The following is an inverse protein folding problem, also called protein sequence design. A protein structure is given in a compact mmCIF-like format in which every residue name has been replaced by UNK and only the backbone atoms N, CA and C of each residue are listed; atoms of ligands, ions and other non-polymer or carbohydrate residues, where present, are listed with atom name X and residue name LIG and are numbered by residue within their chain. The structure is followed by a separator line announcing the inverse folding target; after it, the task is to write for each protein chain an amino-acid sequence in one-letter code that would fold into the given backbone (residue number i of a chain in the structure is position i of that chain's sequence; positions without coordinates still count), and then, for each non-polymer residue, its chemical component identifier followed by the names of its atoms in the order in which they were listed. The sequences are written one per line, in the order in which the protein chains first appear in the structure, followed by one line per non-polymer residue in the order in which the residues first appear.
data_IF_868748976375
#
_entry.id   IF_868748976375
#
_cell.length_a   1.000
_cell.length_b   1.000
_cell.length_c   1.000
_cell.angle_alpha   90.00
_cell.angle_beta   90.00
_cell.angle_gamma   90.00
#
_symmetry.space_group_name_H-M   'P 1'
#
loop_
_entity.id
_entity.type
_entity.pdbx_description
1 polymer ?
#
# COMPACT_ATOMS: atom_id res chain seq x y z
N UNK A 1 -1.24 40.75 59.07
CA UNK A 1 -0.03 41.67 58.92
C UNK A 1 0.67 41.36 57.24
N UNK A 2 0.79 42.62 56.93
CA UNK A 2 1.24 43.15 55.78
C UNK A 2 2.29 42.07 54.39
N UNK A 3 1.89 42.74 53.00
CA UNK A 3 2.35 42.52 52.29
C UNK A 3 3.59 43.21 51.60
N UNK A 4 4.29 42.66 50.36
CA UNK A 4 5.14 43.24 49.65
C UNK A 4 6.51 42.77 49.21
N UNK A 5 6.95 42.09 48.63
CA UNK A 5 7.17 42.77 47.12
C UNK A 5 7.55 42.25 46.09
N UNK A 6 6.78 42.60 45.03
CA UNK A 6 7.10 42.13 43.59
C UNK A 6 8.21 42.78 42.99
N UNK A 7 8.43 42.86 41.71
CA UNK A 7 8.96 43.41 40.74
C UNK A 7 10.86 43.49 40.47
N UNK A 8 11.06 42.11 39.53
CA UNK A 8 12.43 42.36 38.53
C UNK A 8 11.46 41.74 37.71
N UNK A 9 11.18 42.97 36.56
CA UNK A 9 10.41 42.31 34.79
C UNK A 9 11.42 42.52 34.07
N UNK A 10 11.88 41.65 33.36
CA UNK A 10 12.44 41.98 32.08
C UNK A 10 13.66 42.07 31.76
N UNK A 11 14.31 41.73 31.04
CA UNK A 11 15.48 41.46 29.94
C UNK A 11 16.07 40.33 29.46
N UNK A 12 15.82 40.38 27.88
CA UNK A 12 16.11 39.49 26.89
C UNK A 12 15.65 37.75 26.56
N UNK A 13 14.39 37.78 26.63
CA UNK A 13 13.76 37.59 24.64
C UNK A 13 15.10 37.53 24.20
N UNK A 14 15.78 36.52 23.82
CA UNK A 14 16.75 35.70 22.93
C UNK A 14 17.78 34.22 22.88
N UNK A 15 16.96 33.22 23.47
CA UNK A 15 17.80 32.35 23.06
C UNK A 15 17.28 31.10 23.16
N UNK A 16 16.64 31.03 21.39
CA UNK A 16 15.75 30.49 20.78
C UNK A 16 15.73 28.97 20.18
N UNK A 17 14.97 28.07 20.98
CA UNK A 17 14.63 26.80 19.84
C UNK A 17 15.88 25.91 19.01
N UNK A 18 16.58 25.78 20.29
CA UNK A 18 17.33 24.70 19.84
C UNK A 18 17.41 22.66 20.06
N UNK A 19 16.58 22.37 19.74
CA UNK A 19 16.54 20.83 19.99
C UNK A 19 15.51 20.44 19.34
N UNK A 20 15.01 20.75 18.37
CA UNK A 20 13.99 20.41 17.20
C UNK A 20 14.83 19.15 16.92
N UNK A 21 14.27 18.01 16.93
CA UNK A 21 14.98 16.21 16.92
C UNK A 21 14.97 16.26 14.81
N UNK A 22 16.03 16.37 14.49
CA UNK A 22 17.09 16.11 13.81
C UNK A 22 16.33 15.44 12.32
N UNK A 23 15.22 16.22 11.96
CA UNK A 23 15.12 15.40 10.89
C UNK A 23 16.30 15.19 9.37
N UNK A 24 16.53 13.48 9.30
CA UNK A 24 17.63 13.38 8.46
C UNK A 24 17.49 13.80 6.93
N UNK A 25 18.40 14.73 7.46
CA UNK A 25 19.57 15.13 5.73
C UNK A 25 19.19 14.43 4.74
N UNK A 26 18.12 14.51 3.70
CA UNK A 26 18.06 13.40 2.58
C UNK A 26 19.64 14.44 1.83
N UNK A 27 20.64 13.77 0.85
CA UNK A 27 21.73 14.41 0.28
C UNK A 27 21.37 15.21 -0.48
N UNK A 28 21.39 16.46 -0.62
CA UNK A 28 21.22 17.21 -1.51
C UNK A 28 22.25 17.31 -2.13
N UNK A 29 22.76 17.32 -3.41
CA UNK A 29 24.03 17.15 -4.04
C UNK A 29 23.96 19.16 -4.48
N UNK A 30 25.45 19.03 -3.96
CA UNK A 30 25.67 20.69 -4.51
C UNK A 30 25.06 21.43 -5.85
N UNK A 31 24.24 22.42 -5.28
CA UNK A 31 23.51 23.37 -6.14
C UNK A 31 24.46 23.90 -5.90
N UNK A 32 25.00 24.23 -7.70
CA UNK A 32 25.68 25.31 -7.79
C UNK A 32 25.37 26.49 -8.58
N UNK A 33 25.07 27.56 -7.22
CA UNK A 33 23.79 28.77 -8.29
C UNK A 33 24.69 29.58 -9.33
N UNK A 34 24.14 29.68 -10.44
CA UNK A 34 24.64 30.13 -11.39
C UNK A 34 23.18 30.70 -12.36
N UNK A 35 23.12 32.24 -12.42
CA UNK A 35 22.80 32.84 -13.32
C UNK A 35 20.84 32.99 -13.93
N UNK A 36 20.72 34.04 -13.42
CA UNK A 36 19.13 34.67 -13.39
C UNK A 36 18.10 34.49 -14.63
N UNK A 37 17.24 33.88 -15.06
CA UNK A 37 16.75 33.61 -16.39
C UNK A 37 14.99 32.88 -15.68
N UNK A 38 13.74 33.77 -15.45
CA UNK A 38 12.59 33.44 -15.59
C UNK A 38 12.20 32.36 -15.96
N UNK A 39 10.87 31.64 -15.53
CA UNK A 39 10.42 30.53 -15.53
C UNK A 39 11.07 29.47 -15.85
N UNK A 40 11.69 28.66 -14.88
CA UNK A 40 11.92 26.99 -14.81
C UNK A 40 11.03 26.55 -14.09
N UNK A 41 10.21 25.74 -15.03
CA UNK A 41 9.09 24.71 -15.05
C UNK A 41 10.16 23.76 -14.33
N UNK A 42 9.98 23.60 -13.07
CA UNK A 42 10.03 22.34 -12.14
C UNK A 42 9.21 20.99 -12.26
N UNK A 43 9.75 20.43 -13.54
CA UNK A 43 9.53 19.54 -14.12
C UNK A 43 9.71 17.96 -13.28
N UNK A 44 9.07 17.22 -12.75
CA UNK A 44 9.49 16.16 -11.79
C UNK A 44 10.41 15.27 -12.53
N UNK A 45 11.13 14.74 -12.50
CA UNK A 45 12.90 13.85 -13.25
C UNK A 45 11.92 12.90 -13.64
N UNK A 46 12.13 12.34 -14.84
CA UNK A 46 11.92 11.00 -15.59
C UNK A 46 11.45 9.89 -14.63
N UNK A 47 12.34 9.54 -13.48
CA UNK A 47 12.42 8.49 -12.58
C UNK A 47 10.99 8.67 -11.54
N UNK A 48 10.29 9.97 -11.36
CA UNK A 48 8.89 9.99 -10.64
C UNK A 48 8.22 9.25 -11.32
N UNK A 49 7.57 8.36 -10.77
CA UNK A 49 6.55 7.73 -12.10
C UNK A 49 5.35 8.63 -11.58
N UNK A 50 4.75 8.83 -12.72
CA UNK A 50 3.25 9.78 -12.70
C UNK A 50 2.06 9.01 -11.23
N UNK A 51 1.74 9.99 -10.87
CA UNK A 51 0.91 9.46 -9.60
C UNK A 51 -0.26 9.30 -10.45
N UNK A 52 -0.47 8.12 -9.41
CA UNK A 52 -1.71 7.05 -9.87
C UNK A 52 -3.10 7.64 -9.70
N UNK A 53 -4.15 7.69 -10.49
CA UNK A 53 -5.17 8.49 -10.09
C UNK A 53 -6.21 6.85 -9.43
N UNK A 54 -6.63 7.29 -7.81
CA UNK A 54 -7.40 6.38 -7.58
C UNK A 54 -9.04 6.26 -7.18
N UNK A 55 -9.23 8.09 -7.86
CA UNK A 55 -10.44 8.08 -8.27
C UNK A 55 -10.98 7.13 -9.64
N UNK A 56 -10.67 7.12 -10.37
CA UNK A 56 -10.91 6.10 -11.86
C UNK A 56 -10.60 4.80 -11.15
N UNK A 57 -9.71 4.58 -10.61
CA UNK A 57 -8.81 3.10 -10.22
C UNK A 57 -10.52 2.46 -9.54
N UNK A 58 -10.90 3.35 -8.63
CA UNK A 58 -12.01 3.23 -7.98
C UNK A 58 -13.36 3.33 -8.54
N UNK A 59 -14.13 4.42 -9.63
CA UNK A 59 -15.09 3.45 -9.97
C UNK A 59 -14.82 2.35 -11.05
N UNK A 60 -13.48 2.02 -11.43
CA UNK A 60 -13.81 0.96 -11.96
C UNK A 60 -13.49 -0.48 -11.14
N UNK A 61 -13.58 -0.68 -10.08
CA UNK A 61 -13.18 -1.68 -9.28
C UNK A 61 -15.06 -1.32 -8.66
N UNK A 62 -15.83 -0.51 -8.58
CA UNK A 62 -17.23 -0.31 -8.42
C UNK A 62 -18.14 -1.13 -9.62
N UNK A 63 -17.64 -0.80 -10.73
CA UNK A 63 -18.39 -1.02 -11.90
C UNK A 63 -18.16 -2.69 -11.67
N UNK A 64 -17.00 -3.52 -11.09
CA UNK A 64 -17.51 -4.79 -10.90
C UNK A 64 -17.60 -5.33 -10.30
N UNK A 65 -18.22 -4.37 -8.88
CA UNK A 65 -18.56 -5.06 -7.71
C UNK A 65 -20.04 -5.36 -8.18
N UNK A 66 -20.65 -4.54 -9.53
CA UNK A 66 -22.28 -4.06 -9.92
C UNK A 66 -22.45 -5.37 -11.14
N UNK A 67 -20.80 -5.47 -11.56
CA UNK A 67 -21.59 -6.18 -13.09
C UNK A 67 -21.85 -7.44 -12.79
N UNK A 68 -23.08 -7.71 -13.65
CA UNK A 68 -24.50 -8.95 -13.25
C UNK A 68 -23.68 -10.23 -13.71
N UNK A 69 -22.40 -10.02 -14.47
CA UNK A 69 -21.31 -11.49 -14.72
C UNK A 69 -20.90 -11.86 -13.77
N UNK A 70 -20.47 -11.59 -12.50
CA UNK A 70 -19.83 -11.99 -11.41
C UNK A 70 -20.88 -11.95 -10.36
N UNK A 71 -22.33 -11.33 -10.60
CA UNK A 71 -22.89 -12.00 -9.37
C UNK A 71 -22.91 -13.27 -8.72
N UNK A 72 -23.05 -14.20 -9.91
CA UNK A 72 -22.79 -15.73 -9.53
C UNK A 72 -21.51 -15.97 -8.70
N UNK A 73 -20.40 -15.24 -8.59
CA UNK A 73 -18.85 -15.67 -8.44
C UNK A 73 -18.85 -15.86 -7.27
N UNK A 74 -19.77 -15.53 -6.24
CA UNK A 74 -20.04 -15.49 -4.84
C UNK A 74 -21.12 -16.44 -4.73
N UNK A 75 -21.16 -17.66 -3.72
CA UNK A 75 -21.95 -18.63 -3.40
C UNK A 75 -23.43 -17.93 -3.20
N UNK A 76 -24.35 -18.30 -3.80
CA UNK A 76 -25.63 -18.02 -3.21
C UNK A 76 -26.00 -16.14 -4.29
N UNK A 77 -25.60 -15.71 -5.51
CA UNK A 77 -26.21 -14.46 -6.08
C UNK A 77 -25.41 -13.34 -5.27
N UNK A 78 -24.76 -13.53 -4.47
CA UNK A 78 -23.68 -12.24 -3.72
C UNK A 78 -22.89 -11.52 -4.57
N UNK A 79 -22.88 -10.18 -4.40
CA UNK A 79 -21.58 -9.40 -5.21
C UNK A 79 -20.18 -10.14 -4.76
N UNK A 80 -19.38 -10.05 -5.94
CA UNK A 80 -18.08 -10.00 -5.71
C UNK A 80 -17.30 -9.57 -4.46
N UNK A 81 -17.81 -8.71 -3.98
CA UNK A 81 -16.95 -8.16 -3.03
C UNK A 81 -16.24 -8.66 -1.93
N UNK A 82 -17.38 -10.07 -0.91
CA UNK A 82 -16.34 -11.18 -0.37
C UNK A 82 -15.29 -11.68 -0.65
N UNK A 83 -15.39 -11.77 -2.04
CA UNK A 83 -13.92 -12.77 -2.82
C UNK A 83 -12.65 -11.87 -3.54
N UNK A 84 -13.21 -10.47 -3.26
CA UNK A 84 -11.75 -9.78 -3.47
C UNK A 84 -11.25 -9.33 -1.94
N UNK A 85 -12.32 -9.05 -0.57
CA UNK A 85 -11.99 -9.24 0.49
C UNK A 85 -11.33 -10.44 0.78
N UNK A 86 -11.56 -11.39 0.47
CA UNK A 86 -10.66 -12.92 0.48
C UNK A 86 -9.14 -12.63 -0.05
N UNK A 87 -9.50 -12.41 -1.34
CA UNK A 87 -7.83 -12.38 -1.66
C UNK A 87 -7.13 -11.25 -1.39
N UNK A 88 -7.63 -9.95 -0.88
CA UNK A 88 -6.15 -9.29 0.24
C UNK A 88 -6.19 -9.85 1.53
N UNK A 89 -7.23 -10.29 1.86
CA UNK A 89 -6.33 -11.25 3.10
C UNK A 89 -5.53 -12.60 3.37
N UNK A 90 -5.78 -12.88 2.38
CA UNK A 90 -5.00 -14.14 1.72
C UNK A 90 -3.57 -13.40 1.25
N UNK A 91 -3.27 -12.46 0.52
CA UNK A 91 -2.16 -12.12 0.41
C UNK A 91 -1.57 -11.33 1.33
N UNK A 92 -2.24 -11.03 2.49
CA UNK A 92 -1.48 -10.11 3.45
C UNK A 92 -1.18 -11.02 4.79
N UNK A 93 -2.22 -12.23 4.67
CA UNK A 93 -1.64 -13.18 5.71
C UNK A 93 -0.38 -13.96 5.67
N UNK A 94 -0.28 -14.09 4.81
CA UNK A 94 1.08 -14.97 4.94
C UNK A 94 2.47 -14.06 5.27
N UNK A 95 2.43 -12.73 6.01
CA UNK A 95 3.42 -12.24 6.89
C UNK A 95 3.92 -12.95 7.87
N UNK A 96 4.70 -12.76 8.29
CA UNK A 96 5.55 -13.54 9.32
C UNK A 96 6.60 -12.50 9.89
N UNK A 97 6.27 -12.11 11.26
CA UNK A 97 6.79 -11.60 11.92
C UNK A 97 8.45 -11.74 12.83
N UNK A 98 8.41 -12.60 12.74
CA UNK A 98 10.18 -13.24 12.51
C UNK A 98 10.90 -12.80 11.96
N UNK A 99 10.42 -13.57 10.37
CA UNK A 99 11.21 -12.84 9.48
C UNK A 99 11.10 -12.02 8.37
N UNK A 100 9.98 -11.29 8.76
CA UNK A 100 9.59 -10.33 7.97
C UNK A 100 9.07 -10.63 6.47
N UNK A 101 9.33 -11.62 6.45
CA UNK A 101 9.28 -12.16 4.57
C UNK A 101 7.24 -12.13 4.36
N UNK A 102 6.91 -12.40 3.53
CA UNK A 102 5.51 -12.34 3.28
C UNK A 102 4.92 -11.16 3.18
N UNK A 103 3.64 -11.77 3.04
CA UNK A 103 2.23 -10.08 3.12
C UNK A 103 2.23 -9.43 1.91
N UNK A 104 1.24 -8.45 2.22
CA UNK A 104 0.70 -8.13 0.52
C UNK A 104 1.45 -7.85 -0.35
N UNK A 105 3.45 -7.00 -0.19
CA UNK A 105 3.72 -6.33 -0.59
C UNK A 105 4.26 -7.36 -1.57
N UNK A 106 4.33 -7.23 -2.79
CA UNK A 106 4.71 -8.33 -3.97
C UNK A 106 3.82 -8.87 -4.44
N UNK A 107 2.83 -9.34 -4.43
CA UNK A 107 1.08 -10.07 -5.26
C UNK A 107 2.24 -11.16 -5.76
N UNK A 108 3.32 -12.17 -4.99
CA UNK A 108 3.18 -13.49 -4.99
C UNK A 108 2.74 -14.27 -5.30
N UNK A 109 1.32 -14.20 -4.63
CA UNK A 109 -0.13 -15.06 -5.12
C UNK A 109 0.05 -15.23 -7.04
N UNK A 110 0.34 -14.30 -7.65
CA UNK A 110 0.49 -14.87 -9.38
C UNK A 110 1.54 -16.06 -9.16
N UNK A 111 2.50 -16.42 -8.43
CA UNK A 111 3.61 -17.36 -8.69
C UNK A 111 3.33 -18.36 -7.97
N UNK A 112 3.78 -19.76 -8.21
CA UNK A 112 4.59 -20.84 -7.43
C UNK A 112 5.40 -20.75 -6.84
N UNK A 113 5.31 -21.02 -5.37
CA UNK A 113 4.37 -22.22 -4.86
C UNK A 113 2.78 -21.56 -4.89
N UNK A 114 3.05 -20.40 -4.24
CA UNK A 114 2.12 -19.47 -3.32
C UNK A 114 0.52 -19.57 -4.02
N UNK A 115 0.40 -19.45 -5.01
CA UNK A 115 -0.87 -19.70 -6.71
C UNK A 115 -1.57 -21.01 -5.97
N UNK A 116 -0.50 -22.14 -5.75
CA UNK A 116 -1.00 -23.55 -5.62
C UNK A 116 -1.49 -24.01 -4.24
N UNK A 117 -1.25 -23.32 -3.40
CA UNK A 117 -1.86 -23.46 -1.66
C UNK A 117 -2.94 -24.06 -1.48
N UNK A 118 -3.32 -24.97 -0.91
CA UNK A 118 -5.31 -24.97 -1.04
C UNK A 118 -5.92 -24.43 -0.37
N UNK A 119 -5.27 -23.38 0.85
CA UNK A 119 -5.64 -22.33 1.48
C UNK A 119 -6.11 -21.22 0.36
N UNK A 120 -5.41 -21.00 -1.21
CA UNK A 120 -5.63 -20.11 -2.13
C UNK A 120 -6.43 -20.61 -3.19
N UNK A 121 -7.31 -21.39 -2.62
CA UNK A 121 -7.85 -22.22 -4.17
C UNK A 121 -9.37 -20.78 -4.15
N UNK A 122 -9.55 -21.10 -5.62
CA UNK A 122 -10.61 -20.16 -5.86
C UNK A 122 -10.32 -19.00 -6.30
N UNK A 123 -9.06 -18.59 -5.35
CA UNK A 123 -8.62 -17.09 -5.69
C UNK A 123 -8.30 -16.50 -7.17
N UNK A 124 -7.85 -17.57 -7.98
CA UNK A 124 -7.54 -17.17 -9.26
C UNK A 124 -8.77 -16.30 -9.68
N UNK A 125 -10.25 -16.33 -9.36
CA UNK A 125 -11.17 -16.07 -10.33
C UNK A 125 -11.33 -14.11 -9.72
N UNK A 126 -10.83 -13.63 -8.78
CA UNK A 126 -10.80 -12.43 -8.33
C UNK A 126 -9.60 -12.27 -8.83
N UNK A 127 -8.02 -12.69 -9.15
CA UNK A 127 -7.32 -12.29 -9.94
C UNK A 127 -7.53 -11.61 -11.21
N UNK A 128 -8.30 -12.69 -12.09
CA UNK A 128 -9.19 -12.54 -13.19
C UNK A 128 -10.04 -11.50 -13.67
N UNK A 129 -10.74 -10.72 -12.70
CA UNK A 129 -12.03 -9.77 -12.48
C UNK A 129 -10.93 -9.01 -12.30
N UNK A 130 -9.61 -8.23 -11.70
CA UNK A 130 -9.12 -7.34 -11.40
C UNK A 130 -7.67 -7.07 -12.71
N UNK A 131 -8.05 -8.06 -13.52
CA UNK A 131 -6.81 -8.13 -14.70
C UNK A 131 -7.34 -6.90 -16.04
N UNK A 132 -8.94 -6.55 -15.94
CA UNK A 132 -9.12 -5.43 -16.89
C UNK A 132 -8.62 -3.90 -16.13
N UNK A 133 -8.79 -3.98 -15.17
CA UNK A 133 -8.44 -2.80 -13.93
C UNK A 133 -7.13 -2.35 -14.16
N UNK A 134 -6.02 -3.27 -14.04
CA UNK A 134 -5.01 -4.16 -13.93
C UNK A 134 -3.94 -3.30 -15.45
N UNK A 135 -5.10 -3.32 -16.67
CA UNK A 135 -4.66 -2.95 -17.65
C UNK A 135 -4.79 -1.52 -18.47
N UNK A 136 -5.86 -1.17 -17.76
CA UNK A 136 -6.33 0.17 -17.71
C UNK A 136 -5.42 0.99 -16.73
N UNK A 137 -4.70 0.68 -15.95
CA UNK A 137 -4.07 1.60 -15.22
C UNK A 137 -2.28 0.51 -14.59
N UNK A 138 -1.69 0.63 -15.83
CA UNK A 138 -0.40 -0.09 -15.65
C UNK A 138 1.05 0.42 -14.78
N UNK A 139 0.25 1.16 -14.20
CA UNK A 139 0.99 2.14 -12.93
C UNK A 139 0.76 1.92 -11.73
N UNK A 140 -0.65 0.78 -11.37
CA UNK A 140 -0.88 0.68 -9.85
C UNK A 140 -0.36 -0.79 -10.08
N UNK A 141 0.38 -1.17 -9.08
CA UNK A 141 1.08 -2.29 -8.52
C UNK A 141 -0.35 -3.55 -8.01
N UNK A 142 -0.26 -5.07 -9.05
CA UNK A 142 -1.27 -5.84 -8.63
C UNK A 142 -1.18 -5.83 -6.65
N UNK A 143 -0.22 -5.56 -6.25
CA UNK A 143 -0.22 -5.45 -5.09
C UNK A 143 -0.95 -4.67 -4.09
N UNK A 144 -1.26 -3.51 -4.43
CA UNK A 144 -2.08 -1.99 -3.98
C UNK A 144 -3.18 -2.49 -4.90
N UNK A 145 -3.30 -2.80 -5.89
CA UNK A 145 -4.95 -3.45 -6.95
C UNK A 145 -6.24 -4.18 -6.06
N UNK A 146 -4.95 -5.10 -5.20
CA UNK A 146 -5.94 -6.24 -4.41
C UNK A 146 -6.07 -5.95 -3.07
N UNK A 147 -5.38 -5.16 -2.21
CA UNK A 147 -5.76 -4.44 -1.70
C UNK A 147 -6.54 -3.60 -0.99
N UNK A 148 -6.63 -2.40 -2.07
CA UNK A 148 -7.22 -1.32 -2.51
C UNK A 148 -9.20 -1.77 -3.11
N UNK A 149 -8.89 -3.08 -3.61
CA UNK A 149 -10.48 -3.70 -3.92
C UNK A 149 -11.05 -4.20 -3.14
N UNK A 150 -9.94 -4.78 -1.73
CA UNK A 150 -10.96 -5.01 -0.73
C UNK A 150 -11.46 -4.28 0.64
N UNK A 151 -10.69 -3.14 0.24
CA UNK A 151 -11.48 -1.45 0.66
C UNK A 151 -11.89 -1.09 0.11
N UNK A 152 -12.53 -0.83 -1.12
CA UNK A 152 -13.58 -0.52 -2.39
C UNK A 152 -15.04 -1.38 -1.57
N UNK A 153 -14.80 -3.01 -1.74
CA UNK A 153 -15.65 -3.77 -1.30
C UNK A 153 -16.39 -3.53 0.19
N UNK A 154 -15.09 -3.16 0.69
CA UNK A 154 -16.16 -2.69 2.17
C UNK A 154 -17.00 -2.18 2.29
N UNK A 155 -16.61 -0.91 1.86
CA UNK A 155 -17.38 0.34 1.37
C UNK A 155 -18.52 0.25 0.79
N UNK A 156 -18.18 -0.70 -0.49
CA UNK A 156 -19.81 -0.56 -1.51
C UNK A 156 -21.02 -2.30 -0.67
N UNK A 157 -20.44 -2.27 0.67
CA UNK A 157 -21.28 -3.47 1.08
C UNK A 157 -22.02 -2.78 2.38
N UNK A 158 -21.30 -1.51 2.53
CA UNK A 158 -22.26 -0.23 3.61
C UNK A 158 -21.42 -0.49 4.77
N UNK A 159 -19.80 -0.77 4.92
CA UNK A 159 -19.01 -0.88 5.75
C UNK A 159 -18.30 0.70 5.76
N UNK A 160 -17.39 1.10 6.98
CA UNK A 160 -16.97 2.54 7.09
C UNK A 160 -15.61 2.57 5.80
N UNK A 161 -15.41 3.80 5.50
CA UNK A 161 -13.83 4.00 4.64
C UNK A 161 -13.01 3.37 5.05
N UNK A 162 -12.21 2.35 4.59
CA UNK A 162 -10.91 1.81 5.03
C UNK A 162 -9.87 2.54 4.52
N UNK A 163 -8.43 3.36 5.68
CA UNK A 163 -7.61 4.01 5.38
C UNK A 163 -6.89 3.06 4.32
N UNK A 164 -6.77 3.24 2.83
CA UNK A 164 -5.86 3.07 2.48
C UNK A 164 -4.12 3.61 2.23
N UNK A 165 -2.98 3.21 2.30
CA UNK A 165 -2.11 3.91 1.42
C UNK A 165 -1.40 3.07 0.48
N UNK A 166 -0.98 3.57 -0.45
CA UNK A 166 -0.40 2.81 -1.65
C UNK A 166 1.17 3.29 -1.86
N UNK A 167 1.78 2.36 -2.18
CA UNK A 167 2.90 2.08 -2.61
C UNK A 167 3.81 0.77 -2.37
N UNK A 168 3.03 -0.15 -2.53
CA UNK A 168 3.49 -1.44 -2.33
C UNK A 168 3.69 -1.30 -4.09
N UNK A 169 4.86 -2.89 -3.76
CA UNK A 169 5.33 -3.61 -5.26
C UNK A 169 5.50 -4.64 -5.50
N UNK A 170 4.89 -4.83 -7.01
CA UNK A 170 5.05 -6.42 -7.58
C UNK A 170 6.47 -6.96 -7.39
N UNK A 171 6.31 -7.93 -7.20
CA UNK A 171 8.18 -9.03 -7.57
C UNK A 171 7.66 -9.38 -8.93
N UNK A 172 8.59 -9.88 -8.99
CA UNK A 172 8.73 -10.04 -10.28
C UNK A 172 8.95 -11.41 -10.91
N UNK A 173 9.31 -12.59 -9.51
CA UNK A 173 9.43 -13.99 -10.05
C UNK A 173 8.74 -14.68 -8.57
N UNK A 174 8.75 -15.89 -8.52
CA UNK A 174 8.15 -17.45 -7.59
C UNK A 174 8.92 -17.11 -6.54
N UNK A 175 10.13 -16.85 -7.14
CA UNK A 175 11.60 -17.49 -6.00
C UNK A 175 10.92 -16.30 -4.31
N UNK A 176 10.57 -15.08 -4.85
CA UNK A 176 10.03 -14.45 -3.94
C UNK A 176 8.86 -14.84 -2.54
N UNK A 177 8.17 -16.02 -3.41
CA UNK A 177 6.81 -16.30 -2.16
C UNK A 177 7.64 -16.81 -1.16
N UNK A 178 6.64 -16.53 0.17
CA UNK A 178 6.87 -16.86 1.39
C UNK A 178 6.70 -18.40 1.57
N UNK A 179 8.19 -19.05 2.73
CA UNK A 179 7.40 -20.36 2.46
C UNK A 179 6.80 -21.19 2.82
N UNK A 180 6.26 -22.10 3.20
CA UNK A 180 4.74 -23.07 3.59
C UNK A 180 5.70 -23.69 4.88
N UNK A 181 5.82 -22.79 5.92
CA UNK A 181 6.25 -24.45 6.85
C UNK A 181 4.82 -24.62 8.27
N UNK A 182 3.87 -24.13 7.73
CA UNK A 182 2.50 -24.38 8.52
C UNK A 182 2.41 -22.94 9.24
N UNK A 183 1.70 -23.63 10.70
CA UNK A 183 1.20 -22.04 11.94
C UNK A 183 2.52 -21.50 12.28
N UNK A 184 3.59 -22.22 12.02
CA UNK A 184 4.67 -21.70 12.62
C UNK A 184 5.93 -21.12 11.50
N UNK A 185 5.95 -19.43 11.90
CA UNK A 185 6.95 -18.51 11.03
C UNK A 185 8.39 -19.17 11.47
N UNK A 186 9.04 -19.88 10.19
CA UNK A 186 10.23 -21.04 10.45
C UNK A 186 11.16 -19.88 9.73
N UNK A 187 12.64 -19.49 9.74
CA UNK A 187 13.04 -19.33 8.96
C UNK A 187 13.74 -20.20 7.89
N UNK A 188 13.68 -19.88 6.67
CA UNK A 188 13.54 -20.17 5.63
C UNK A 188 15.15 -21.24 5.69
N UNK A 189 14.84 -22.62 6.02
CA UNK A 189 16.07 -23.61 6.51
C UNK A 189 17.26 -23.73 5.15
N UNK A 190 18.10 -23.15 5.18
CA UNK A 190 18.96 -22.98 3.78
C UNK A 190 19.14 -24.31 3.37
N UNK A 191 18.74 -24.64 2.01
CA UNK A 191 18.45 -25.89 1.01
C UNK A 191 19.00 -26.86 1.61
N UNK A 192 18.59 -27.82 1.90
CA UNK A 192 18.73 -29.53 1.46
C UNK A 192 18.70 -29.79 0.34
#
# INVERSE_FOLDING_TARGET
MFARTGMIVRRVAQLTRAQAIQSKRVPHAAALVMGAGIGGLWAKPAWCKEDVNWDEVHKEIVKILEDDKYKDSSYDGATPGPLLLRLAWHSAGTFCGQTKTGGSNGATMRFKPEVSWGANAGLKLAQQMLEPVKNKFPAVSYSDLWIYAACVAIEEMGGEKVPFAPGRKDKSSGSECPAWDGPTCKEKSEKS
#
